data_IF_954751010557
#
_entry.id   IF_954751010557
#
_cell.length_a   1.000
_cell.length_b   1.000
_cell.length_c   1.000
_cell.angle_alpha   90.00
_cell.angle_beta   90.00
_cell.angle_gamma   90.00
#
_symmetry.space_group_name_H-M   'P 1'
#
loop_
_entity.id
_entity.type
_entity.pdbx_description
1 polymer ?
#
# COMPACT_ATOMS: atom_id res chain seq x y z
N UNK A 1 4.07 26.92 30.80
CA UNK A 1 5.37 28.32 30.23
C UNK A 1 6.26 27.88 29.48
N UNK A 2 6.27 28.67 28.72
CA UNK A 2 5.69 29.60 27.95
C UNK A 2 4.89 29.44 26.46
N UNK A 3 3.96 29.98 25.88
CA UNK A 3 3.43 30.60 24.57
C UNK A 3 4.79 31.42 23.74
N UNK A 4 4.64 31.45 22.64
CA UNK A 4 4.42 32.71 22.04
C UNK A 4 4.11 32.03 20.35
N UNK A 5 2.82 32.93 20.00
CA UNK A 5 1.93 33.05 19.08
C UNK A 5 2.63 33.25 17.73
N UNK A 6 1.99 33.64 16.50
CA UNK A 6 2.52 33.56 14.85
C UNK A 6 2.67 35.35 14.80
N UNK A 7 3.06 35.64 13.96
CA UNK A 7 2.50 37.67 13.55
C UNK A 7 2.39 37.61 11.96
N UNK A 8 1.44 38.06 11.91
CA UNK A 8 1.01 38.63 10.70
C UNK A 8 1.23 39.89 10.50
N UNK A 9 1.56 40.96 9.50
CA UNK A 9 0.80 42.41 9.19
C UNK A 9 1.50 42.66 7.99
N UNK A 10 0.72 43.38 7.14
CA UNK A 10 1.21 44.24 6.51
C UNK A 10 1.65 45.36 6.36
N UNK A 11 2.21 46.01 5.08
CA UNK A 11 2.45 47.20 4.86
C UNK A 11 3.18 48.26 5.32
N UNK A 12 4.03 48.74 5.04
CA UNK A 12 4.24 50.11 4.72
C UNK A 12 5.83 50.11 3.81
N UNK A 13 5.85 50.81 3.04
CA UNK A 13 6.85 51.10 2.11
C UNK A 13 7.97 52.41 2.88
N UNK A 14 9.28 52.27 3.17
CA UNK A 14 10.18 53.89 2.64
C UNK A 14 11.66 53.41 2.16
N UNK A 15 12.09 54.06 1.07
CA UNK A 15 13.57 54.40 1.22
C UNK A 15 14.83 53.56 0.27
N UNK A 16 15.02 53.45 -0.81
CA UNK A 16 16.03 52.98 -1.39
C UNK A 16 17.01 53.76 -0.68
N UNK A 17 18.38 52.65 -0.62
CA UNK A 17 19.47 53.36 -0.83
C UNK A 17 20.21 52.16 -1.42
N UNK A 18 20.75 52.94 -2.56
CA UNK A 18 21.59 51.92 -3.52
C UNK A 18 22.67 50.47 -2.90
N UNK A 19 22.12 49.40 -3.12
CA UNK A 19 23.22 48.47 -3.20
C UNK A 19 23.45 47.45 -4.17
N UNK A 20 24.71 47.82 -4.46
CA UNK A 20 24.95 46.81 -6.20
C UNK A 20 24.92 45.61 -5.88
N UNK A 21 23.80 45.16 -6.27
CA UNK A 21 22.94 43.82 -6.01
C UNK A 21 22.90 43.00 -7.58
N UNK A 22 24.37 42.15 -7.68
CA UNK A 22 24.33 41.24 -8.70
C UNK A 22 23.03 40.39 -8.41
N UNK A 23 22.44 41.38 -9.76
CA UNK A 23 21.10 39.90 -9.69
C UNK A 23 21.05 38.64 -9.76
N UNK A 24 21.13 38.23 -8.67
CA UNK A 24 21.03 36.25 -8.67
C UNK A 24 19.75 35.65 -8.70
N UNK A 25 18.78 36.32 -10.38
CA UNK A 25 17.70 35.58 -10.45
C UNK A 25 17.85 33.89 -10.26
N UNK A 26 16.75 33.30 -9.79
CA UNK A 26 16.87 32.20 -9.45
C UNK A 26 16.96 31.19 -10.68
N UNK A 27 17.27 30.71 -10.83
CA UNK A 27 17.14 29.24 -12.17
C UNK A 27 16.43 28.34 -11.81
N UNK A 28 15.80 27.75 -12.85
CA UNK A 28 14.58 27.27 -12.89
C UNK A 28 14.67 25.72 -13.81
N UNK A 29 14.27 24.77 -12.66
CA UNK A 29 14.18 23.50 -13.57
C UNK A 29 12.64 22.87 -12.80
N UNK A 30 12.21 22.45 -14.00
CA UNK A 30 10.56 21.69 -13.67
C UNK A 30 10.56 20.42 -13.99
N UNK A 31 10.25 19.48 -13.15
CA UNK A 31 9.61 18.17 -13.44
C UNK A 31 8.16 18.20 -13.68
N UNK A 32 7.42 17.47 -14.56
CA UNK A 32 5.94 17.29 -15.01
C UNK A 32 5.73 16.11 -14.85
N UNK A 33 4.95 15.47 -14.15
CA UNK A 33 4.06 14.18 -13.65
C UNK A 33 2.49 14.28 -14.25
N UNK A 34 2.14 13.19 -14.99
CA UNK A 34 0.62 13.12 -14.73
C UNK A 34 -0.02 11.61 -14.83
N UNK A 35 -0.30 11.42 -13.94
CA UNK A 35 -0.55 9.80 -13.63
C UNK A 35 -1.95 9.47 -14.70
N UNK A 36 -1.56 8.61 -15.45
CA UNK A 36 -2.92 8.08 -16.29
C UNK A 36 -3.26 6.74 -15.76
N UNK A 37 -3.74 6.46 -15.42
CA UNK A 37 -5.45 5.75 -14.86
C UNK A 37 -5.08 4.41 -15.85
N UNK A 38 -4.43 3.62 -16.01
CA UNK A 38 -3.99 2.05 -16.36
C UNK A 38 -2.68 1.55 -16.85
N UNK A 39 -1.40 2.00 -16.55
CA UNK A 39 -0.41 1.31 -15.91
C UNK A 39 0.06 1.52 -14.71
N UNK A 40 -0.30 0.25 -13.82
CA UNK A 40 1.12 0.30 -12.66
C UNK A 40 1.93 0.32 -12.52
N UNK A 41 2.68 1.26 -12.15
CA UNK A 41 4.21 1.82 -12.38
C UNK A 41 4.82 0.70 -10.86
N UNK A 42 5.11 0.03 -10.99
CA UNK A 42 5.52 -0.76 -9.56
C UNK A 42 6.33 -0.13 -8.26
N UNK A 43 6.94 1.11 -8.67
CA UNK A 43 8.19 1.84 -8.20
C UNK A 43 7.31 2.61 -6.42
N UNK A 44 6.06 2.58 -6.79
CA UNK A 44 5.35 4.04 -5.47
C UNK A 44 4.30 3.28 -4.96
N UNK A 45 4.23 2.06 -4.38
CA UNK A 45 3.38 1.52 -3.65
C UNK A 45 4.04 1.11 -2.43
N UNK A 46 4.39 2.78 -1.78
CA UNK A 46 4.58 2.38 -0.33
C UNK A 46 5.21 4.03 -0.15
N UNK A 47 4.07 4.87 1.14
CA UNK A 47 4.43 6.20 1.13
C UNK A 47 3.59 7.06 1.05
N UNK A 48 2.19 6.95 1.23
CA UNK A 48 1.45 7.99 1.67
C UNK A 48 0.36 7.24 2.39
N UNK A 49 0.54 6.84 3.95
CA UNK A 49 0.05 6.83 5.16
C UNK A 49 0.42 7.06 6.23
N UNK A 50 0.97 8.01 6.35
CA UNK A 50 1.75 8.64 7.67
C UNK A 50 0.64 8.47 9.06
N UNK A 51 0.59 6.98 9.48
CA UNK A 51 -0.10 7.15 10.84
C UNK A 51 0.86 6.21 12.09
N UNK A 52 1.06 6.57 12.62
CA UNK A 52 1.56 6.71 14.14
C UNK A 52 2.11 5.09 14.42
N UNK A 53 3.14 5.05 14.43
CA UNK A 53 3.92 4.21 15.75
C UNK A 53 3.03 3.65 16.96
N UNK A 54 2.90 1.82 16.83
CA UNK A 54 2.74 1.86 18.21
C UNK A 54 3.25 0.71 18.10
N UNK A 55 5.20 0.30 18.64
CA UNK A 55 5.53 -1.13 18.95
C UNK A 55 4.57 -1.72 19.73
N UNK A 56 4.97 -3.34 19.44
CA UNK A 56 4.59 -4.54 20.26
C UNK A 56 5.31 -5.91 19.76
N UNK A 57 6.38 -5.70 20.19
CA UNK A 57 6.85 -6.89 20.40
C UNK A 57 6.56 -8.18 20.97
N UNK A 58 6.34 -9.08 20.35
CA UNK A 58 5.69 -10.65 20.46
C UNK A 58 6.73 -11.97 20.73
N UNK A 59 6.99 -11.79 21.91
CA UNK A 59 7.16 -13.28 21.87
C UNK A 59 8.14 -13.42 24.01
N UNK A 60 7.90 -14.01 24.86
CA UNK A 60 8.14 -14.26 25.91
C UNK A 60 7.00 -14.87 27.10
N UNK A 61 7.02 -16.26 26.60
CA UNK A 61 5.52 -16.96 28.13
C UNK A 61 6.66 -17.22 29.44
N UNK A 62 5.76 -17.19 30.22
CA UNK A 62 6.22 -17.29 31.40
C UNK A 62 4.86 -17.81 31.98
N UNK A 63 4.65 -18.87 32.13
CA UNK A 63 4.73 -19.73 33.29
C UNK A 63 3.78 -19.27 35.10
N UNK A 64 2.72 -20.08 35.27
CA UNK A 64 1.52 -19.82 36.21
C UNK A 64 2.54 -20.23 37.49
N UNK A 65 2.45 -19.88 38.78
CA UNK A 65 3.04 -19.91 39.65
C UNK A 65 1.87 -20.83 40.85
N UNK A 66 1.68 -21.82 40.76
CA UNK A 66 0.18 -22.47 41.58
C UNK A 66 1.28 -22.44 43.58
N UNK A 67 0.76 -21.49 43.57
CA UNK A 67 1.16 -21.57 45.71
C UNK A 67 0.46 -22.57 46.34
N UNK A 68 0.86 -23.80 46.63
CA UNK A 68 0.39 -24.78 47.42
C UNK A 68 1.06 -24.26 49.19
N UNK A 69 0.07 -23.54 49.87
CA UNK A 69 0.52 -23.39 51.21
C UNK A 69 0.27 -24.79 51.85
N UNK A 70 1.55 -24.99 52.82
CA UNK A 70 1.38 -26.56 53.48
C UNK A 70 0.20 -26.67 54.70
N UNK A 71 -0.96 -27.45 54.62
CA UNK A 71 -1.51 -27.61 55.54
C UNK A 71 -0.74 -28.95 56.48
N UNK A 72 -0.67 -28.10 57.68
CA UNK A 72 -0.07 -29.55 58.76
C UNK A 72 -1.11 -30.08 59.37
N UNK A 73 -0.81 -31.35 59.32
CA UNK A 73 -1.56 -32.62 60.27
C UNK A 73 -0.64 -33.54 61.32
N UNK A 74 -1.20 -33.02 62.70
CA UNK A 74 -0.19 -33.66 63.66
C UNK A 74 -1.26 -35.10 64.01
N UNK A 75 -1.09 -36.02 63.56
CA UNK A 75 -1.90 -37.55 64.03
C UNK A 75 -1.16 -37.64 66.11
N UNK A 76 -2.03 -37.15 66.88
CA UNK A 76 -1.61 -37.97 68.02
C UNK A 76 -2.06 -39.58 68.37
N UNK A 77 -1.25 -40.45 68.20
CA UNK A 77 -1.64 -41.72 69.03
C UNK A 77 -1.46 -41.65 70.70
N UNK A 78 -2.50 -42.59 70.80
CA UNK A 78 -2.24 -42.64 72.37
C UNK A 78 -1.65 -43.38 72.91
N UNK A 79 -0.67 -42.88 73.77
CA UNK A 79 0.11 -43.73 74.86
C UNK A 79 -0.70 -44.67 75.43
N UNK A 80 0.17 -45.52 75.88
CA UNK A 80 -0.41 -46.66 76.33
C UNK A 80 -0.35 -47.10 77.68
N UNK A 81 -1.41 -46.88 78.89
CA UNK A 81 -0.99 -46.47 80.25
C UNK A 81 -1.25 -48.22 80.72
N UNK A 82 0.06 -48.45 81.31
CA UNK A 82 0.19 -50.07 82.17
C UNK A 82 -1.06 -50.21 83.19
N UNK A 83 -1.69 -51.55 83.59
CA UNK A 83 -2.63 -51.47 84.17
C UNK A 83 -1.12 -52.59 85.62
N UNK A 84 -1.41 -52.16 86.95
CA UNK A 84 -0.86 -52.88 87.87
C UNK A 84 -1.74 -54.30 87.61
N UNK A 85 -1.23 -55.28 88.45
CA UNK A 85 -1.85 -56.65 88.80
C UNK A 85 -2.12 -56.33 90.42
N UNK A 86 -2.90 -56.90 91.15
CA UNK A 86 -2.04 -58.04 92.24
C UNK A 86 -2.48 -59.45 92.02
N UNK A 87 -1.27 -60.09 91.42
CA UNK A 87 -1.65 -61.85 92.66
C UNK A 87 -2.26 -61.91 93.57
N UNK A 88 -2.99 -63.44 93.04
CA UNK A 88 -3.83 -64.35 94.00
C UNK A 88 -3.76 -65.71 93.60
N UNK A 89 -3.01 -66.42 93.38
CA UNK A 89 -3.27 -68.25 93.54
C UNK A 89 -3.33 -69.06 93.03
N UNK A 90 -3.31 -70.01 92.04
CA UNK A 90 -3.71 -70.96 91.57
C UNK A 90 -4.35 -72.12 92.46
N UNK A 91 -5.59 -72.45 91.82
CA UNK A 91 -6.39 -73.82 91.93
C UNK A 91 -6.48 -74.20 90.38
N UNK A 92 -5.97 -75.35 90.00
CA UNK A 92 -6.53 -76.38 88.96
C UNK A 92 -6.58 -77.69 89.82
N UNK A 93 -8.26 -77.71 89.18
CA UNK A 93 -8.75 -79.36 89.42
C UNK A 93 -9.89 -79.02 88.06
N UNK A 94 -9.90 -79.67 87.54
CA UNK A 94 -10.72 -80.49 86.20
C UNK A 94 -11.74 -81.53 87.62
N UNK A 95 -12.72 -82.19 86.68
CA UNK A 95 -13.35 -81.46 85.63
C UNK A 95 -15.44 -81.70 85.61
N UNK A 96 -16.16 -81.19 84.24
CA UNK A 96 -17.04 -81.64 83.93
C UNK A 96 -18.54 -81.29 84.38
N UNK A 97 -19.02 -80.44 84.00
CA UNK A 97 -20.38 -80.36 83.31
C UNK A 97 -20.93 -80.17 82.19
N UNK A 98 -20.26 -80.92 80.90
CA UNK A 98 -20.37 -80.56 79.61
C UNK A 98 -21.50 -79.98 78.95
N UNK A 99 -23.00 -80.75 79.40
CA UNK A 99 -24.30 -80.66 78.84
C UNK A 99 -24.72 -79.03 78.91
N UNK A 100 -24.36 -78.27 79.68
CA UNK A 100 -24.50 -77.08 80.29
C UNK A 100 -24.41 -76.18 78.95
N UNK A 101 -22.93 -76.37 78.49
CA UNK A 101 -22.27 -75.72 77.98
C UNK A 101 -22.26 -75.61 76.30
N UNK A 102 -22.71 -77.09 75.90
CA UNK A 102 -22.92 -77.35 74.63
C UNK A 102 -24.16 -76.75 74.06
N UNK A 103 -24.94 -76.84 75.04
CA UNK A 103 -26.71 -76.60 74.45
C UNK A 103 -26.65 -74.88 74.79
N UNK A 104 -25.39 -74.04 75.43
CA UNK A 104 -25.87 -72.77 75.21
C UNK A 104 -24.58 -72.28 73.93
N UNK A 105 -23.90 -73.00 73.59
CA UNK A 105 -22.60 -72.56 72.16
C UNK A 105 -23.80 -72.86 71.08
N UNK A 106 -24.73 -74.01 71.03
CA UNK A 106 -25.55 -74.45 70.42
C UNK A 106 -26.39 -73.42 69.96
N UNK A 107 -26.97 -72.93 71.14
CA UNK A 107 -27.89 -71.84 70.95
C UNK A 107 -27.25 -70.77 70.84
N UNK A 108 -26.18 -70.01 70.74
CA UNK A 108 -25.10 -69.12 70.27
C UNK A 108 -25.21 -69.09 68.89
N UNK A 109 -24.58 -70.18 68.70
CA UNK A 109 -24.85 -70.97 67.05
C UNK A 109 -25.79 -70.26 66.35
N UNK A 110 -27.48 -71.02 66.95
CA UNK A 110 -28.74 -70.65 66.13
C UNK A 110 -28.70 -69.51 65.95
N UNK A 111 -28.36 -68.43 66.93
CA UNK A 111 -28.52 -67.23 67.08
C UNK A 111 -28.10 -65.75 66.53
N UNK A 112 -26.15 -66.95 66.15
CA UNK A 112 -25.10 -66.61 65.12
C UNK A 112 -25.76 -66.39 63.75
N UNK A 113 -26.40 -67.97 63.87
CA UNK A 113 -27.00 -68.46 62.18
C UNK A 113 -27.99 -67.29 61.70
N UNK A 114 -29.05 -66.62 62.76
CA UNK A 114 -30.33 -66.10 62.62
C UNK A 114 -29.49 -64.81 61.89
N UNK A 115 -29.04 -64.26 62.63
CA UNK A 115 -27.79 -62.80 62.75
C UNK A 115 -27.04 -62.34 61.19
N UNK A 116 -26.64 -63.33 61.37
CA UNK A 116 -25.66 -63.73 59.40
C UNK A 116 -27.34 -63.78 58.48
N UNK A 117 -28.04 -64.66 58.61
CA UNK A 117 -29.05 -64.10 57.82
C UNK A 117 -29.81 -63.25 57.70
N UNK A 118 -30.09 -62.34 58.73
CA UNK A 118 -31.00 -61.14 59.14
C UNK A 118 -30.25 -60.21 58.11
N UNK A 119 -28.60 -60.24 58.31
CA UNK A 119 -27.63 -59.30 57.69
C UNK A 119 -27.28 -59.36 56.08
N UNK A 120 -27.65 -60.67 55.44
CA UNK A 120 -28.09 -60.83 54.47
C UNK A 120 -29.26 -60.51 53.69
N UNK A 121 -30.43 -60.70 54.34
CA UNK A 121 -31.52 -59.76 53.92
C UNK A 121 -31.38 -58.55 53.99
N UNK A 122 -30.94 -57.55 55.22
CA UNK A 122 -30.44 -56.30 55.26
C UNK A 122 -29.53 -55.91 54.22
N UNK A 123 -28.46 -56.48 53.50
CA UNK A 123 -27.79 -56.19 52.30
C UNK A 123 -28.11 -56.18 51.43
N UNK A 124 -29.41 -57.44 50.78
CA UNK A 124 -29.95 -57.39 49.77
C UNK A 124 -30.95 -56.74 49.46
N UNK A 125 -31.70 -55.85 50.38
CA UNK A 125 -32.29 -55.27 50.22
C UNK A 125 -31.85 -53.70 50.52
N UNK A 126 -30.90 -53.25 51.04
CA UNK A 126 -30.25 -51.99 50.73
C UNK A 126 -29.47 -52.01 49.38
N UNK A 127 -29.13 -53.38 48.76
CA UNK A 127 -28.69 -53.05 47.26
C UNK A 127 -29.79 -52.74 46.51
N UNK A 128 -30.49 -53.58 46.54
CA UNK A 128 -32.41 -53.13 45.50
C UNK A 128 -32.14 -51.88 45.44
N UNK A 129 -32.48 -51.31 46.78
CA UNK A 129 -33.39 -49.86 46.54
C UNK A 129 -32.07 -49.02 46.10
N UNK A 130 -30.83 -48.95 46.60
CA UNK A 130 -29.87 -48.28 45.91
C UNK A 130 -29.65 -48.16 44.81
N UNK A 131 -29.19 -49.78 44.33
CA UNK A 131 -29.28 -49.88 42.79
C UNK A 131 -30.36 -49.85 41.90
N UNK A 132 -31.56 -49.45 42.67
CA UNK A 132 -32.77 -48.72 41.74
C UNK A 132 -32.60 -47.65 41.72
N UNK A 133 -32.36 -46.44 43.04
CA UNK A 133 -32.24 -45.23 42.85
C UNK A 133 -31.55 -44.54 42.34
N UNK A 134 -29.79 -45.75 42.12
CA UNK A 134 -29.22 -45.43 41.07
C UNK A 134 -29.50 -44.85 39.69
N UNK A 135 -29.74 -46.27 39.29
CA UNK A 135 -30.18 -46.16 38.08
C UNK A 135 -31.23 -45.56 37.51
N UNK A 136 -32.32 -44.80 37.98
CA UNK A 136 -33.55 -44.19 38.17
C UNK A 136 -32.65 -42.45 38.00
N UNK A 137 -31.57 -42.20 39.42
CA UNK A 137 -30.82 -41.13 38.69
C UNK A 137 -30.04 -41.06 37.18
N UNK A 138 -29.53 -42.20 37.32
CA UNK A 138 -28.47 -41.82 35.83
C UNK A 138 -29.24 -41.52 35.16
N UNK A 139 -30.56 -42.42 34.67
CA UNK A 139 -31.25 -42.64 33.62
C UNK A 139 -31.76 -41.09 33.21
N UNK A 140 -32.51 -40.45 34.27
CA UNK A 140 -32.64 -39.17 34.85
C UNK A 140 -32.51 -37.73 34.02
N UNK A 141 -30.69 -38.20 34.56
CA UNK A 141 -29.46 -37.23 34.52
C UNK A 141 -28.79 -37.62 32.89
N UNK A 142 -29.02 -38.61 32.05
CA UNK A 142 -28.54 -39.04 31.04
C UNK A 142 -30.00 -38.66 30.07
N UNK A 143 -31.21 -38.28 30.52
CA UNK A 143 -32.14 -37.91 30.14
C UNK A 143 -32.45 -36.18 29.83
N UNK A 144 -32.16 -35.43 30.57
CA UNK A 144 -31.80 -34.25 30.53
C UNK A 144 -30.68 -33.58 29.80
N UNK A 145 -29.76 -34.64 29.60
CA UNK A 145 -28.27 -34.02 29.41
C UNK A 145 -28.70 -34.27 27.52
N UNK A 146 -29.44 -35.37 27.24
CA UNK A 146 -29.94 -35.55 26.36
C UNK A 146 -30.24 -35.01 25.63
N UNK A 147 -31.76 -34.15 26.43
CA UNK A 147 -32.51 -32.90 25.74
C UNK A 147 -31.94 -31.89 25.95
N UNK A 148 -30.82 -31.62 26.60
CA UNK A 148 -30.22 -30.22 26.80
C UNK A 148 -29.10 -29.97 25.19
N UNK A 149 -28.59 -31.67 25.08
CA UNK A 149 -27.82 -31.75 24.04
C UNK A 149 -28.83 -31.75 22.68
N UNK A 150 -29.48 -31.98 22.54
CA UNK A 150 -30.86 -31.94 21.15
C UNK A 150 -31.07 -30.28 21.43
N UNK A 151 -31.47 -29.36 22.29
CA UNK A 151 -31.69 -27.97 22.47
C UNK A 151 -30.60 -27.47 21.82
N UNK A 152 -29.46 -27.77 22.11
CA UNK A 152 -28.08 -27.15 21.96
C UNK A 152 -27.85 -26.97 20.52
N UNK A 153 -27.73 -28.25 19.75
CA UNK A 153 -27.88 -28.90 18.13
C UNK A 153 -28.84 -28.10 17.61
N UNK A 154 -30.46 -27.94 17.80
CA UNK A 154 -31.49 -27.70 17.03
C UNK A 154 -31.13 -26.18 17.27
N UNK A 155 -30.61 -25.19 18.34
CA UNK A 155 -30.22 -23.93 18.10
C UNK A 155 -28.85 -23.11 17.30
N UNK A 156 -27.93 -24.23 17.27
CA UNK A 156 -26.82 -24.11 16.42
C UNK A 156 -27.32 -24.07 15.30
N UNK A 157 -27.99 -25.22 14.46
CA UNK A 157 -28.43 -25.48 13.22
C UNK A 157 -29.60 -24.57 12.96
N UNK A 158 -30.21 -24.00 13.66
CA UNK A 158 -31.02 -22.83 13.55
C UNK A 158 -30.27 -21.74 13.39
N UNK A 159 -28.82 -21.38 14.13
CA UNK A 159 -28.09 -20.08 13.68
C UNK A 159 -27.44 -20.57 12.44
N UNK A 160 -26.73 -21.57 12.06
CA UNK A 160 -25.95 -22.36 10.75
C UNK A 160 -26.83 -21.71 9.40
N UNK A 161 -28.42 -22.12 9.78
CA UNK A 161 -29.61 -22.08 8.96
C UNK A 161 -29.44 -20.40 8.58
N UNK A 162 -29.51 -19.82 9.65
CA UNK A 162 -29.78 -18.39 9.26
C UNK A 162 -28.60 -17.82 9.11
N UNK A 163 -27.35 -17.88 9.19
CA UNK A 163 -25.84 -17.91 8.38
C UNK A 163 -26.37 -17.78 7.14
N UNK A 164 -26.28 -19.34 6.45
CA UNK A 164 -26.07 -19.46 5.20
C UNK A 164 -27.31 -18.70 4.00
N UNK A 165 -28.67 -18.83 5.22
CA UNK A 165 -29.43 -18.02 3.67
C UNK A 165 -28.84 -16.55 3.86
N UNK A 166 -28.08 -15.68 5.13
CA UNK A 166 -28.09 -14.37 4.75
C UNK A 166 -27.02 -14.51 3.86
N UNK A 167 -25.68 -15.61 3.70
CA UNK A 167 -24.75 -15.52 2.81
C UNK A 167 -24.96 -15.78 1.29
N UNK A 168 -26.06 -16.21 1.16
CA UNK A 168 -26.68 -16.53 -0.28
C UNK A 168 -27.07 -15.53 -0.61
N UNK A 169 -28.04 -14.54 -0.24
CA UNK A 169 -28.67 -13.32 -0.11
C UNK A 169 -27.79 -12.42 -0.39
N UNK A 170 -26.35 -12.84 -0.06
CA UNK A 170 -25.33 -11.47 -0.11
C UNK A 170 -24.55 -11.70 -0.89
N UNK A 171 -24.46 -12.62 -1.92
CA UNK A 171 -23.90 -13.90 -2.91
C UNK A 171 -24.73 -12.99 -4.23
N UNK A 172 -26.22 -13.38 -4.38
CA UNK A 172 -27.16 -12.86 -4.98
C UNK A 172 -26.73 -11.59 -5.35
N UNK A 173 -27.01 -10.69 -4.51
CA UNK A 173 -27.18 -9.60 -4.48
C UNK A 173 -26.04 -9.18 -5.10
N UNK A 174 -24.87 -9.42 -4.57
CA UNK A 174 -23.62 -9.08 -5.30
C UNK A 174 -23.30 -9.50 -7.02
N UNK A 175 -24.08 -10.59 -6.85
CA UNK A 175 -24.21 -10.80 -8.43
C UNK A 175 -25.02 -10.23 -9.21
N UNK A 176 -26.39 -9.48 -8.91
CA UNK A 176 -26.82 -8.82 -9.51
C UNK A 176 -26.72 -7.10 -9.84
N UNK A 177 -25.53 -7.07 -9.07
CA UNK A 177 -24.89 -5.74 -8.72
C UNK A 177 -23.63 -6.02 -9.88
N UNK A 178 -22.85 -6.75 -9.96
CA UNK A 178 -22.10 -6.91 -11.00
C UNK A 178 -22.72 -7.15 -12.46
N UNK A 179 -23.68 -7.65 -12.13
CA UNK A 179 -24.31 -8.10 -13.99
C UNK A 179 -25.39 -6.20 -14.31
N UNK A 180 -25.47 -5.88 -13.70
CA UNK A 180 -25.92 -4.47 -13.97
C UNK A 180 -24.90 -3.42 -14.34
N UNK A 181 -23.70 -3.73 -13.53
CA UNK A 181 -22.24 -3.15 -13.91
C UNK A 181 -21.63 -3.40 -15.24
N UNK A 182 -21.79 -5.00 -15.40
CA UNK A 182 -21.35 -5.23 -16.94
C UNK A 182 -22.15 -4.71 -17.97
N UNK A 183 -23.64 -4.71 -17.68
CA UNK A 183 -24.71 -4.28 -18.72
C UNK A 183 -23.65 -2.66 -19.02
N UNK A 184 -23.72 -2.03 -17.79
CA UNK A 184 -23.17 -0.06 -18.58
C UNK A 184 -21.86 -0.22 -18.70
N UNK A 185 -21.09 -1.05 -18.46
CA UNK A 185 -19.41 -1.07 -19.10
C UNK A 185 -19.54 -1.61 -21.01
N UNK A 186 -20.61 -2.65 -21.48
CA UNK A 186 -20.87 -3.09 -22.51
C UNK A 186 -21.58 -1.54 -23.52
N UNK A 187 -22.42 -0.93 -22.87
CA UNK A 187 -23.21 -0.28 -23.31
C UNK A 187 -21.88 1.32 -23.82
N UNK A 188 -21.31 1.31 -22.70
CA UNK A 188 -20.44 2.53 -22.57
C UNK A 188 -19.30 2.24 -23.76
N UNK A 189 -18.78 0.48 -23.81
CA UNK A 189 -18.11 0.18 -24.99
C UNK A 189 -18.61 0.43 -26.20
N UNK A 190 -19.61 0.08 -26.35
CA UNK A 190 -20.84 0.48 -27.59
C UNK A 190 -20.01 1.63 -28.16
N UNK A 191 -20.69 2.85 -27.28
CA UNK A 191 -21.02 3.92 -27.66
C UNK A 191 -19.28 4.65 -27.68
N UNK A 192 -18.29 4.20 -27.05
CA UNK A 192 -16.98 4.29 -27.47
C UNK A 192 -16.43 4.39 -28.68
N UNK A 193 -16.56 2.33 -28.89
CA UNK A 193 -16.40 2.40 -30.77
C UNK A 193 -17.41 3.00 -31.69
N UNK A 194 -18.47 3.51 -31.47
CA UNK A 194 -19.06 4.69 -32.49
C UNK A 194 -18.38 5.51 -32.79
N UNK A 195 -17.76 5.97 -31.23
CA UNK A 195 -17.42 7.51 -31.13
C UNK A 195 -15.75 7.72 -31.78
N UNK A 196 -15.53 6.41 -31.59
CA UNK A 196 -14.16 6.21 -32.18
C UNK A 196 -14.20 6.03 -33.72
N UNK A 197 -15.27 5.13 -34.29
CA UNK A 197 -15.20 5.37 -35.73
C UNK A 197 -15.44 6.51 -36.81
N UNK A 198 -16.43 7.34 -35.79
CA UNK A 198 -17.20 8.57 -35.98
C UNK A 198 -15.66 9.29 -36.20
N UNK A 199 -14.90 9.19 -35.41
CA UNK A 199 -13.89 10.35 -35.22
C UNK A 199 -12.57 9.64 -36.39
N UNK A 200 -12.57 8.39 -37.00
CA UNK A 200 -11.73 7.92 -37.48
C UNK A 200 -12.14 8.24 -39.13
N UNK A 201 -13.49 8.58 -39.08
CA UNK A 201 -13.90 8.98 -40.49
C UNK A 201 -13.65 10.44 -40.77
N UNK A 202 -13.72 11.11 -39.82
CA UNK A 202 -13.72 12.46 -39.79
C UNK A 202 -12.16 13.08 -40.35
N UNK A 203 -10.92 11.88 -39.33
CA UNK A 203 -9.45 12.09 -39.50
C UNK A 203 -9.23 11.81 -40.84
N UNK A 204 -9.93 10.58 -41.33
CA UNK A 204 -9.63 10.13 -43.17
C UNK A 204 -10.30 11.72 -44.05
N UNK A 205 -11.18 11.99 -43.73
CA UNK A 205 -12.14 12.96 -44.51
C UNK A 205 -10.99 14.64 -44.68
N UNK A 206 -10.39 15.06 -43.16
CA UNK A 206 -9.31 15.66 -42.79
C UNK A 206 -8.17 15.56 -43.54
N UNK A 207 -7.37 14.52 -43.69
CA UNK A 207 -6.47 14.06 -44.48
C UNK A 207 -6.33 14.26 -45.99
N UNK A 208 -7.84 13.80 -46.58
CA UNK A 208 -8.09 13.92 -47.78
C UNK A 208 -8.43 15.53 -48.19
N UNK A 209 -8.74 16.63 -47.32
CA UNK A 209 -8.50 17.76 -47.59
C UNK A 209 -7.53 17.92 -47.35
N UNK A 210 -6.49 18.08 -46.97
CA UNK A 210 -4.85 18.41 -46.49
C UNK A 210 -3.80 17.90 -47.54
N UNK A 211 -4.56 16.79 -48.43
CA UNK A 211 -3.58 16.12 -49.53
C UNK A 211 -4.02 17.41 -50.52
N UNK A 212 -5.42 17.54 -50.82
CA UNK A 212 -6.12 18.26 -51.82
C UNK A 212 -5.33 19.69 -51.92
N UNK A 213 -5.66 20.43 -50.66
CA UNK A 213 -4.71 21.76 -50.13
C UNK A 213 -3.64 22.06 -50.61
N UNK A 214 -2.43 20.74 -50.39
CA UNK A 214 -0.82 20.63 -50.45
C UNK A 214 -1.10 20.53 -51.38
N UNK A 215 -1.61 19.76 -52.65
CA UNK A 215 -1.57 19.56 -53.90
C UNK A 215 -1.71 20.86 -55.12
N UNK A 216 -2.69 21.61 -54.67
CA UNK A 216 -2.83 22.90 -54.83
C UNK A 216 -1.66 23.97 -54.44
N UNK A 217 -1.37 24.02 -53.59
CA UNK A 217 -0.53 24.79 -53.33
C UNK A 217 0.91 24.72 -53.95
N UNK A 218 1.32 22.98 -54.24
CA UNK A 218 2.48 22.54 -55.13
C UNK A 218 2.21 23.24 -56.02
N UNK A 219 0.85 23.50 -57.19
CA UNK A 219 0.71 23.87 -58.25
C UNK A 219 1.01 25.10 -58.45
N UNK A 220 0.38 26.05 -57.61
CA UNK A 220 1.19 27.53 -57.13
C UNK A 220 2.23 28.02 -57.26
N UNK A 221 2.85 26.99 -55.89
CA UNK A 221 4.47 27.02 -56.63
C UNK A 221 5.05 26.60 -57.52
N UNK A 222 4.74 25.91 -58.18
CA UNK A 222 5.02 25.68 -59.62
C UNK A 222 4.69 27.10 -60.28
N UNK A 223 3.58 27.81 -60.62
CA UNK A 223 3.04 29.15 -61.30
C UNK A 223 3.76 30.00 -60.69
N UNK A 224 4.61 29.98 -59.41
CA UNK A 224 5.24 31.21 -59.14
C UNK A 224 6.81 30.94 -59.69
N UNK A 225 7.13 29.55 -59.60
CA UNK A 225 8.80 29.52 -60.12
C UNK A 225 8.77 29.88 -61.37
N UNK A 226 7.82 29.08 -62.25
CA UNK A 226 7.87 29.79 -63.85
C UNK A 226 7.59 31.41 -63.82
N UNK A 227 7.12 31.87 -63.14
CA UNK A 227 7.47 33.52 -63.31
C UNK A 227 8.27 33.95 -62.40
N UNK A 228 8.63 33.66 -61.36
CA UNK A 228 10.38 34.20 -61.01
C UNK A 228 11.19 33.47 -62.14
N UNK A 229 11.39 32.21 -63.25
CA UNK A 229 12.26 31.87 -64.36
C UNK A 229 11.72 32.52 -65.18
N UNK A 230 10.82 33.45 -66.01
CA UNK A 230 10.39 34.25 -66.75
C UNK A 230 10.98 35.34 -66.46
N UNK A 231 10.84 36.32 -64.95
CA UNK A 231 11.72 37.37 -64.76
C UNK A 231 13.27 37.69 -64.60
N UNK A 232 13.56 36.34 -64.11
CA UNK A 232 15.14 35.92 -63.88
C UNK A 232 15.58 36.29 -65.84
N UNK A 233 14.52 35.82 -66.52
CA UNK A 233 15.59 35.14 -68.57
C UNK A 233 15.43 36.81 -68.79
N UNK A 234 14.63 37.34 -68.45
CA UNK A 234 14.25 39.07 -69.05
C UNK A 234 15.55 39.96 -68.27
N UNK A 235 14.97 39.64 -67.09
CA UNK A 235 16.78 40.40 -65.97
C UNK A 235 17.97 39.78 -66.92
N UNK A 236 17.84 38.34 -67.34
CA UNK A 236 19.38 38.08 -68.07
C UNK A 236 19.37 38.44 -69.14
N UNK A 237 18.52 38.89 -69.90
CA UNK A 237 18.37 39.46 -71.40
C UNK A 237 18.62 41.33 -71.45
N UNK A 238 18.87 41.62 -69.88
CA UNK A 238 18.75 43.21 -69.76
C UNK A 238 20.23 43.33 -68.86
N UNK A 239 20.95 41.87 -68.24
CA UNK A 239 21.93 42.60 -67.65
C UNK A 239 23.10 41.36 -68.20
N UNK A 240 24.18 42.29 -68.56
CA UNK A 240 25.69 42.06 -68.66
C UNK A 240 26.40 41.55 -67.77
N UNK A 241 26.80 40.16 -67.18
CA UNK A 241 27.26 39.60 -66.52
C UNK A 241 28.46 40.48 -65.48
N UNK A 242 28.04 39.97 -64.37
CA UNK A 242 28.95 39.91 -63.17
C UNK A 242 28.73 39.32 -61.89
N UNK A 243 29.36 38.42 -61.43
CA UNK A 243 29.68 37.21 -60.23
C UNK A 243 28.93 36.81 -59.55
N UNK A 244 28.15 35.58 -59.65
CA UNK A 244 27.83 35.13 -58.31
C UNK A 244 27.81 35.20 -57.13
N UNK A 245 26.60 35.28 -56.53
CA UNK A 245 25.87 34.22 -55.46
C UNK A 245 27.01 33.95 -54.21
N UNK A 246 26.60 34.31 -52.96
CA UNK A 246 26.62 33.72 -52.25
C UNK A 246 26.39 34.19 -50.59
N UNK A 247 24.81 33.71 -49.96
CA UNK A 247 24.18 34.68 -49.04
C UNK A 247 23.56 33.31 -48.06
N UNK A 248 23.83 32.27 -48.00
CA UNK A 248 23.56 31.51 -46.95
C UNK A 248 23.80 31.79 -45.70
N UNK A 249 23.06 32.49 -44.94
CA UNK A 249 23.09 32.78 -43.45
C UNK A 249 22.26 31.96 -42.52
N UNK A 250 22.36 30.76 -41.99
CA UNK A 250 22.14 30.52 -41.17
C UNK A 250 22.49 30.78 -39.98
N UNK A 251 21.95 31.36 -39.50
CA UNK A 251 22.39 31.33 -38.22
C UNK A 251 22.86 30.61 -37.20
N UNK A 252 24.28 30.88 -36.72
CA UNK A 252 25.18 29.62 -35.50
C UNK A 252 24.19 29.28 -33.99
N UNK A 253 24.15 27.92 -34.05
CA UNK A 253 23.25 28.05 -32.66
C UNK A 253 23.89 28.43 -31.99
N UNK A 254 23.50 29.67 -31.30
CA UNK A 254 24.39 30.16 -29.69
C UNK A 254 23.81 28.84 -28.95
N UNK A 255 24.59 28.33 -28.16
CA UNK A 255 24.69 26.98 -27.72
C UNK A 255 24.57 28.28 -25.95
N UNK A 256 23.17 27.91 -25.78
CA UNK A 256 22.69 28.54 -24.55
C UNK A 256 23.10 27.35 -22.97
N UNK A 257 23.35 28.37 -21.95
CA UNK A 257 23.92 27.19 -20.39
C UNK A 257 22.80 26.49 -19.81
N UNK A 258 21.57 27.26 -19.85
CA UNK A 258 20.54 26.57 -19.56
C UNK A 258 19.05 27.40 -20.33
N UNK A 259 17.96 26.94 -20.45
CA UNK A 259 16.77 27.91 -20.91
C UNK A 259 16.43 29.02 -19.59
N UNK A 260 17.20 29.13 -18.80
CA UNK A 260 17.42 30.62 -17.95
C UNK A 260 18.37 31.87 -18.91
N UNK A 261 18.79 31.37 -19.30
CA UNK A 261 20.49 32.23 -20.17
C UNK A 261 19.71 32.04 -21.83
N UNK A 262 18.88 30.94 -22.11
CA UNK A 262 17.79 31.08 -23.35
C UNK A 262 16.93 32.28 -23.08
N UNK A 263 16.25 32.07 -22.32
CA UNK A 263 15.42 33.20 -21.87
C UNK A 263 15.37 34.48 -21.78
N UNK A 264 17.01 35.20 -20.94
CA UNK A 264 17.65 35.86 -20.78
C UNK A 264 18.18 36.58 -22.15
N UNK A 265 18.18 35.93 -23.61
CA UNK A 265 18.75 36.19 -24.72
C UNK A 265 17.29 36.39 -25.58
N UNK A 266 15.86 36.79 -25.05
CA UNK A 266 15.13 37.12 -25.60
C UNK A 266 14.30 35.78 -26.63
N UNK A 267 14.11 34.81 -26.12
CA UNK A 267 13.88 33.38 -26.41
C UNK A 267 12.28 33.49 -25.85
N UNK A 268 11.41 33.39 -26.33
CA UNK A 268 10.28 33.45 -25.03
C UNK A 268 9.41 31.67 -26.10
N UNK A 269 9.23 31.31 -27.04
CA UNK A 269 8.57 30.29 -26.99
C UNK A 269 9.30 28.91 -26.28
N UNK A 270 8.43 28.10 -26.13
CA UNK A 270 8.70 26.93 -25.58
C UNK A 270 9.00 25.65 -26.54
N UNK A 271 9.86 25.23 -26.53
CA UNK A 271 10.02 24.23 -27.15
C UNK A 271 11.72 23.45 -27.10
N UNK A 272 12.28 22.84 -27.79
CA UNK A 272 13.63 22.22 -27.68
C UNK A 272 14.59 23.31 -28.20
N UNK A 273 15.45 23.32 -26.90
CA UNK A 273 16.85 24.04 -27.23
C UNK A 273 17.75 23.43 -26.83
N UNK A 274 18.98 23.47 -27.63
CA UNK A 274 20.35 22.78 -27.01
C UNK A 274 21.01 23.74 -26.41
N UNK A 275 21.59 23.04 -25.40
CA UNK A 275 22.02 23.24 -24.11
C UNK A 275 23.71 22.77 -23.92
N UNK A 276 24.35 24.07 -23.81
CA UNK A 276 25.82 23.70 -22.90
C UNK A 276 26.22 23.64 -21.93
N UNK A 277 26.78 23.01 -21.09
CA UNK A 277 26.83 23.54 -19.46
C UNK A 277 28.25 23.61 -19.57
N UNK A 278 28.57 24.48 -18.31
CA UNK A 278 29.59 25.61 -18.70
C UNK A 278 30.92 24.07 -18.29
N UNK A 279 31.76 23.58 -18.79
CA UNK A 279 32.94 22.82 -18.48
C UNK A 279 32.79 21.53 -19.35
N UNK A 280 31.70 21.73 -20.20
CA UNK A 280 31.61 19.97 -21.44
C UNK A 280 31.56 20.87 -22.47
N UNK A 281 32.36 20.00 -23.39
CA UNK A 281 32.06 20.30 -24.92
C UNK A 281 30.76 19.19 -25.67
N UNK A 282 30.16 18.65 -24.42
CA UNK A 282 28.89 18.08 -24.98
C UNK A 282 28.04 18.97 -25.02
N UNK A 283 26.94 18.45 -26.24
CA UNK A 283 25.87 19.65 -26.25
C UNK A 283 24.46 18.94 -26.09
N UNK A 284 23.37 18.93 -25.36
CA UNK A 284 22.25 18.31 -25.07
C UNK A 284 21.04 18.96 -25.39
N UNK A 285 20.18 18.43 -25.87
CA UNK A 285 18.89 18.47 -25.94
C UNK A 285 18.00 18.55 -25.41
N UNK A 286 17.00 19.63 -24.39
CA UNK A 286 16.30 19.76 -23.57
C UNK A 286 15.09 20.74 -23.79
N UNK A 287 13.87 20.23 -23.02
CA UNK A 287 12.56 20.83 -23.22
C UNK A 287 12.98 22.22 -22.28
N UNK A 288 12.48 23.75 -22.73
CA UNK A 288 12.65 24.66 -21.91
C UNK A 288 11.25 24.92 -22.74
N UNK A 289 10.89 25.47 -21.15
CA UNK A 289 9.08 25.77 -20.60
C UNK A 289 9.05 27.61 -20.53
N UNK A 290 9.56 28.10 -21.84
CA UNK A 290 9.77 29.84 -21.42
C UNK A 290 8.30 30.52 -21.47
N UNK A 291 6.97 29.93 -20.93
CA UNK A 291 5.57 30.61 -20.76
C UNK A 291 5.21 30.24 -19.59
N UNK A 292 5.05 29.44 -19.13
CA UNK A 292 4.88 29.27 -17.58
C UNK A 292 5.26 29.74 -16.23
N UNK A 293 4.77 30.29 -15.53
CA UNK A 293 5.34 31.36 -14.47
C UNK A 293 6.56 31.95 -14.80
N UNK A 294 6.43 32.64 -15.51
CA UNK A 294 7.71 33.63 -15.79
C UNK A 294 8.92 33.25 -16.64
N UNK A 295 8.73 32.03 -17.37
CA UNK A 295 9.00 31.13 -18.12
C UNK A 295 10.81 30.78 -17.94
N UNK A 296 11.56 30.27 -18.48
CA UNK A 296 13.43 29.91 -18.53
C UNK A 296 13.53 28.58 -17.58
N UNK A 297 12.06 27.93 -17.62
CA UNK A 297 12.47 26.47 -17.11
C UNK A 297 12.94 25.57 -17.83
N UNK A 298 13.64 24.66 -17.11
CA UNK A 298 14.46 23.63 -17.66
C UNK A 298 13.38 22.47 -17.40
N UNK A 299 12.81 20.98 -18.02
CA UNK A 299 12.25 20.30 -18.28
C UNK A 299 13.47 19.04 -17.92
N UNK A 300 13.43 18.47 -16.57
CA UNK A 300 14.41 17.62 -16.49
C UNK A 300 13.99 16.23 -16.45
N UNK A 301 12.55 16.39 -16.60
CA UNK A 301 11.39 14.99 -16.22
C UNK A 301 10.19 15.19 -16.91
N UNK A 302 9.48 14.72 -17.90
CA UNK A 302 8.06 14.91 -18.32
C UNK A 302 7.38 13.51 -18.32
N UNK A 303 6.79 12.96 -17.55
CA UNK A 303 5.80 12.16 -17.79
C UNK A 303 4.25 12.14 -18.11
N UNK A 304 3.73 11.97 -19.19
CA UNK A 304 2.05 12.13 -19.49
C UNK A 304 1.10 10.98 -20.39
N UNK A 305 1.97 9.69 -21.25
CA UNK A 305 0.89 9.30 -21.22
C UNK A 305 1.47 7.55 -21.12
N UNK A 306 2.59 7.63 -21.00
CA UNK A 306 3.56 6.24 -20.21
C UNK A 306 4.15 5.21 -21.77
N UNK A 307 4.80 5.85 -22.61
CA UNK A 307 5.15 5.51 -23.95
C UNK A 307 6.75 5.35 -23.68
N UNK A 308 7.06 6.09 -22.49
CA UNK A 308 8.56 5.44 -22.19
C UNK A 308 8.95 4.88 -21.13
N UNK A 309 9.62 3.85 -21.55
CA UNK A 309 9.34 3.24 -19.92
C UNK A 309 10.62 3.60 -19.30
N UNK A 310 10.19 3.81 -18.09
CA UNK A 310 11.50 4.21 -16.85
C UNK A 310 12.36 3.22 -16.24
N UNK A 311 11.64 1.51 -16.13
CA UNK A 311 12.73 0.50 -15.78
C UNK A 311 13.92 0.34 -16.41
N UNK A 312 14.26 1.67 -16.30
CA UNK A 312 16.31 1.65 -16.84
C UNK A 312 17.19 1.27 -16.25
N UNK A 313 18.58 1.10 -16.92
CA UNK A 313 19.59 1.04 -16.38
C UNK A 313 20.28 2.14 -15.72
N UNK A 314 21.31 2.24 -14.73
CA UNK A 314 22.04 3.17 -14.08
C UNK A 314 22.60 3.86 -14.99
N UNK A 315 23.40 3.10 -16.11
CA UNK A 315 23.81 4.27 -17.34
C UNK A 315 22.55 4.96 -18.22
N UNK A 316 21.34 4.02 -18.31
CA UNK A 316 20.70 5.45 -19.30
C UNK A 316 20.15 6.26 -18.01
N UNK A 317 19.88 6.46 -16.79
CA UNK A 317 19.81 7.13 -15.86
C UNK A 317 20.64 8.38 -15.76
N UNK A 318 22.22 7.76 -15.93
CA UNK A 318 23.41 8.78 -15.91
C UNK A 318 23.04 9.45 -17.26
N UNK A 319 22.72 9.12 -18.41
CA UNK A 319 23.13 9.91 -19.63
C UNK A 319 21.22 10.21 -20.39
N UNK A 320 20.59 9.90 -19.61
CA UNK A 320 19.20 10.44 -20.25
C UNK A 320 18.50 9.38 -21.14
N UNK A 321 17.65 9.63 -21.29
CA UNK A 321 16.36 8.37 -21.93
C UNK A 321 15.05 9.17 -22.39
N UNK A 322 14.21 8.93 -23.45
CA UNK A 322 13.05 9.32 -23.96
C UNK A 322 13.54 10.28 -24.92
N UNK A 323 12.38 10.99 -25.50
CA UNK A 323 12.17 12.50 -26.01
C UNK A 323 11.95 13.45 -25.25
N UNK A 324 13.26 14.78 -25.67
CA UNK A 324 12.83 16.08 -24.95
C UNK A 324 11.44 16.81 -25.23
N UNK A 325 10.99 16.20 -26.09
CA UNK A 325 9.77 16.67 -27.15
C UNK A 325 8.40 16.05 -26.67
N UNK A 326 8.84 14.79 -25.77
CA UNK A 326 7.67 13.69 -25.30
C UNK A 326 8.04 13.87 -23.68
N UNK A 327 7.55 12.09 -23.23
CA UNK A 327 8.10 11.77 -22.39
C UNK A 327 9.94 11.35 -22.33
N UNK A 328 10.81 12.06 -20.91
CA UNK A 328 11.72 11.49 -21.08
C UNK A 328 12.42 11.95 -19.89
N UNK A 329 13.78 11.22 -19.29
CA UNK A 329 14.58 11.48 -18.06
C UNK A 329 15.70 12.57 -18.81
N UNK A 330 16.38 13.58 -18.93
CA UNK A 330 16.92 14.34 -19.18
C UNK A 330 18.58 13.54 -18.96
N UNK A 331 18.50 12.57 -18.07
CA UNK A 331 19.99 12.19 -17.07
C UNK A 331 20.82 12.75 -16.36
N UNK A 332 21.34 12.23 -15.35
CA UNK A 332 21.82 12.71 -13.84
C UNK A 332 22.77 13.08 -13.99
N UNK A 333 23.89 12.90 -14.97
CA UNK A 333 25.24 13.78 -15.57
C UNK A 333 25.48 15.24 -15.57
N UNK A 334 24.28 15.50 -16.48
CA UNK A 334 23.75 16.60 -17.02
C UNK A 334 23.64 17.44 -15.80
N UNK A 335 22.14 17.11 -15.19
CA UNK A 335 21.55 17.59 -13.68
C UNK A 335 22.51 18.06 -12.91
N UNK A 336 23.17 17.18 -12.91
CA UNK A 336 24.71 16.61 -11.68
C UNK A 336 25.74 18.45 -11.78
N UNK A 337 26.12 18.19 -13.21
CA UNK A 337 26.99 19.52 -13.82
C UNK A 337 26.39 20.82 -13.73
N UNK A 338 25.18 20.72 -13.87
CA UNK A 338 24.23 22.49 -13.91
C UNK A 338 24.25 22.56 -12.51
N UNK A 339 23.63 21.79 -11.87
CA UNK A 339 23.19 22.11 -10.22
C UNK A 339 23.79 22.58 -9.27
N UNK A 340 25.61 21.43 -9.81
CA UNK A 340 26.42 21.68 -8.81
C UNK A 340 27.32 23.37 -8.95
N UNK A 341 27.12 24.04 -10.47
CA UNK A 341 27.70 25.61 -10.56
C UNK A 341 26.65 26.63 -10.36
N UNK A 342 25.61 26.60 -10.07
CA UNK A 342 24.45 27.87 -9.58
C UNK A 342 23.39 27.08 -8.72
N UNK A 343 22.94 28.23 -7.98
CA UNK A 343 21.43 27.75 -7.45
C UNK A 343 20.41 27.71 -7.99
N UNK A 344 19.86 26.13 -8.27
CA UNK A 344 18.49 25.92 -8.94
C UNK A 344 17.30 25.75 -7.60
N UNK A 345 16.60 26.44 -8.26
CA UNK A 345 14.81 26.03 -8.14
C UNK A 345 14.07 24.91 -8.82
N UNK A 346 14.09 23.98 -7.58
CA UNK A 346 13.05 23.08 -8.25
C UNK A 346 11.74 22.94 -8.17
N UNK A 347 10.93 22.57 -8.98
CA UNK A 347 9.31 22.72 -9.23
C UNK A 347 9.08 21.40 -9.46
N UNK A 348 7.99 20.53 -8.99
CA UNK A 348 7.55 19.24 -9.27
C UNK A 348 6.08 19.60 -9.77
N UNK A 349 5.45 19.57 -10.21
CA UNK A 349 4.03 19.52 -10.66
C UNK A 349 3.46 18.14 -11.14
N UNK A 350 2.43 17.90 -10.40
CA UNK A 350 1.39 16.68 -10.82
C UNK A 350 0.12 17.17 -11.15
N UNK A 351 -0.45 16.00 -12.19
CA UNK A 351 -1.28 15.60 -12.61
C UNK A 351 -2.10 14.77 -12.25
N UNK A 352 -3.30 14.41 -11.79
CA UNK A 352 -4.55 12.83 -11.52
C UNK A 352 -4.94 12.94 -12.83
N UNK A 353 -5.38 11.92 -12.78
CA UNK A 353 -6.15 11.22 -13.90
C UNK A 353 -8.14 12.37 -14.10
N UNK A 354 -8.26 12.53 -13.17
CA UNK A 354 -9.50 13.64 -12.74
C UNK A 354 -8.98 15.32 -13.68
N UNK A 355 -7.94 15.64 -13.61
CA UNK A 355 -6.96 16.88 -14.01
C UNK A 355 -6.82 17.88 -12.68
N UNK A 356 -7.13 17.52 -11.22
CA UNK A 356 -6.44 18.23 -11.04
C UNK A 356 -4.90 18.15 -10.44
N UNK A 357 -4.52 19.26 -10.52
CA UNK A 357 -2.83 19.58 -10.57
C UNK A 357 -2.52 19.79 -9.08
N UNK A 358 -1.74 19.66 -8.75
CA UNK A 358 -0.70 19.76 -7.47
C UNK A 358 0.86 20.18 -7.59
N UNK A 359 1.18 21.08 -6.49
CA UNK A 359 3.03 21.49 -7.07
C UNK A 359 4.00 21.00 -5.25
N UNK A 360 4.82 21.01 -5.63
CA UNK A 360 5.91 21.41 -4.94
C UNK A 360 6.88 22.02 -4.86
N UNK A 361 7.90 23.03 -4.53
CA UNK A 361 9.03 23.97 -4.95
C UNK A 361 9.75 23.52 -3.70
N UNK A 362 11.69 23.52 -4.45
CA UNK A 362 12.32 23.42 -3.66
C UNK A 362 13.34 24.53 -3.97
N UNK A 363 13.60 25.67 -3.02
CA UNK A 363 14.17 27.02 -3.08
C UNK A 363 15.60 26.49 -3.37
N UNK A 364 16.41 25.60 -2.88
CA UNK A 364 17.47 25.16 -3.38
C UNK A 364 17.62 23.77 -3.92
N UNK A 365 17.91 23.27 -5.09
CA UNK A 365 18.15 22.04 -5.41
C UNK A 365 19.44 21.52 -6.01
N UNK A 366 19.88 20.54 -5.95
CA UNK A 366 22.04 20.18 -6.14
C UNK A 366 21.43 18.64 -6.31
N UNK A 367 22.55 18.41 -7.49
CA UNK A 367 22.89 16.87 -7.48
C UNK A 367 24.00 16.59 -7.44
N UNK A 368 24.56 15.26 -6.50
CA UNK A 368 26.17 15.26 -6.12
C UNK A 368 26.50 14.71 -8.08
N UNK A 369 27.50 14.77 -7.79
CA UNK A 369 28.38 13.52 -8.64
C UNK A 369 28.38 12.14 -8.68
N UNK A 370 28.53 11.53 -10.20
CA UNK A 370 28.38 9.78 -9.77
C UNK A 370 29.31 9.13 -8.46
N UNK A 371 30.00 9.72 -8.24
CA UNK A 371 31.14 9.30 -7.07
C UNK A 371 30.15 8.74 -5.81
N UNK A 372 29.08 9.73 -5.47
CA UNK A 372 28.49 10.03 -4.60
C UNK A 372 26.96 9.47 -4.83
N UNK A 373 26.73 8.96 -5.64
CA UNK A 373 25.77 8.14 -6.54
C UNK A 373 24.75 9.14 -6.60
N UNK A 374 24.43 10.66 -6.81
CA UNK A 374 23.83 11.47 -7.27
C UNK A 374 22.73 11.87 -5.93
N UNK A 375 23.37 11.92 -5.13
CA UNK A 375 22.49 12.27 -4.14
C UNK A 375 22.19 13.70 -3.50
#
# INVERSE_FOLDING_TARGET
>A
MRELTPRSRSGRTPGVPGSRGGSCDPRHILLIQRWDAGRTDPFWHRGIYAGGRVGRDVSSKKEYQIQNGPCSYTFLLPEQDSCPEPAGTFQRDEPAEHNESVQRLEQLETIMENNTQWLIKLENYIQENVKHEMVQIHQTAVRNHTAAMIDIGSSLLSQTRKLTSVEAQRVEEMEEHRQVELKSLKEDRAQLQELVLRQTAIIKELEQQLTSASSNNSALQRQQHHLLETVNSLISTITVPTLKESAMVQDAPAAYTDCAAAFKAGKTQSGIYSLAPPNSTDHITAYCDMETLGGGWMVIQRRFNGEVDFHRTWKEYKMGFGDPAGEHWLGNEFVSQLTNQRPYVMRIQLQDWEGNKGFSQYDKFLLSGEAENYR
#
